data_IF_605425059597
#
_entry.id   IF_605425059597
#
_cell.length_a   1.000
_cell.length_b   1.000
_cell.length_c   1.000
_cell.angle_alpha   90.00
_cell.angle_beta   90.00
_cell.angle_gamma   90.00
#
_symmetry.space_group_name_H-M   'P 1'
#
loop_
_entity.id
_entity.type
_entity.pdbx_description
1 polymer ?
#
# COMPACT_ATOMS: atom_id res chain seq x y z
N UNK A 1 -19.07 -6.19 3.77
CA UNK A 1 -19.53 -7.20 2.71
C UNK A 1 -18.66 -6.81 1.44
N UNK A 2 -17.50 -7.85 1.78
CA UNK A 2 -16.83 -7.47 0.32
C UNK A 2 -16.11 -9.29 0.24
N UNK A 3 -15.49 -9.21 -1.32
CA UNK A 3 -14.93 -10.36 -1.79
C UNK A 3 -13.47 -11.03 -1.55
N UNK A 4 -13.38 -12.17 -1.32
CA UNK A 4 -12.36 -12.76 -1.19
C UNK A 4 -11.61 -12.71 -2.26
N UNK A 5 -9.96 -12.23 -1.78
CA UNK A 5 -9.23 -11.79 -2.81
C UNK A 5 -8.75 -13.42 -3.85
N UNK A 6 -8.43 -14.51 -3.15
CA UNK A 6 -8.12 -15.78 -3.55
C UNK A 6 -9.61 -16.76 -4.41
N UNK A 7 -10.81 -16.50 -3.49
CA UNK A 7 -11.80 -17.71 -3.94
C UNK A 7 -13.02 -16.94 -4.44
N UNK A 8 -13.10 -15.32 -4.77
CA UNK A 8 -14.56 -14.29 -5.28
C UNK A 8 -15.40 -14.33 -4.04
N UNK A 9 -15.70 -15.19 -3.08
CA UNK A 9 -17.02 -15.41 -2.65
C UNK A 9 -17.11 -14.07 -1.22
N UNK A 10 -18.54 -13.93 -1.22
CA UNK A 10 -18.93 -13.20 -0.63
C UNK A 10 -18.77 -12.94 0.90
N UNK A 11 -17.46 -12.32 1.55
CA UNK A 11 -17.67 -12.64 2.92
C UNK A 11 -17.65 -10.91 3.62
N UNK A 12 -18.59 -11.48 4.68
CA UNK A 12 -18.65 -10.26 5.57
C UNK A 12 -17.85 -10.19 7.08
N UNK A 13 -16.78 -9.41 6.96
CA UNK A 13 -15.53 -9.32 7.82
C UNK A 13 -16.02 -7.81 8.70
N UNK A 14 -16.50 -8.20 10.07
CA UNK A 14 -16.80 -7.02 11.18
C UNK A 14 -15.24 -6.55 12.11
N UNK A 15 -14.79 -5.48 12.09
CA UNK A 15 -13.91 -5.17 12.78
C UNK A 15 -14.27 -4.56 14.20
N UNK A 16 -14.65 -5.21 14.67
CA UNK A 16 -15.22 -4.55 16.61
C UNK A 16 -13.90 -4.43 17.19
N UNK A 17 -13.44 -2.98 17.78
CA UNK A 17 -12.52 -2.54 18.75
C UNK A 17 -12.96 -2.77 19.85
N UNK A 18 -11.84 -3.89 20.47
CA UNK A 18 -11.73 -4.13 21.84
C UNK A 18 -11.06 -3.88 23.02
N UNK A 19 -10.84 -3.86 23.94
CA UNK A 19 -9.77 -3.09 24.73
C UNK A 19 -8.57 -3.64 24.71
N UNK A 20 -8.67 -5.13 24.21
CA UNK A 20 -7.13 -5.90 24.08
C UNK A 20 -7.03 -5.74 21.91
N UNK A 21 -7.58 -4.77 21.39
CA UNK A 21 -7.64 -4.36 19.80
C UNK A 21 -8.87 -5.05 19.16
N UNK A 22 -8.32 -4.80 17.65
CA UNK A 22 -8.71 -4.62 16.75
C UNK A 22 -9.37 -6.67 16.42
N UNK A 23 -10.68 -6.64 16.76
CA UNK A 23 -11.01 -8.17 16.38
C UNK A 23 -11.55 -8.22 15.21
N UNK A 24 -11.38 -9.16 14.32
CA UNK A 24 -11.80 -9.18 13.10
C UNK A 24 -12.42 -10.56 12.63
N UNK A 25 -13.56 -10.93 12.46
CA UNK A 25 -14.44 -11.45 12.64
C UNK A 25 -14.94 -11.93 11.20
N UNK A 26 -15.07 -13.51 10.83
CA UNK A 26 -15.60 -13.28 9.33
C UNK A 26 -14.60 -13.75 8.32
N UNK A 27 -13.15 -13.43 8.52
CA UNK A 27 -11.97 -13.62 7.78
C UNK A 27 -10.76 -12.76 7.77
N UNK A 28 -10.18 -11.94 7.09
CA UNK A 28 -8.67 -11.13 7.30
C UNK A 28 -8.86 -10.23 6.19
N UNK A 29 -8.17 -9.11 6.63
CA UNK A 29 -7.87 -7.63 5.83
C UNK A 29 -6.31 -7.54 5.74
N UNK A 30 -5.87 -7.45 4.67
CA UNK A 30 -4.26 -6.68 4.32
C UNK A 30 -4.40 -5.32 3.77
N UNK A 31 -3.42 -4.42 4.24
CA UNK A 31 -3.27 -3.43 3.53
C UNK A 31 -1.75 -3.28 2.89
N UNK A 32 -1.39 -3.05 2.04
CA UNK A 32 -0.28 -4.03 1.53
C UNK A 32 0.49 -1.70 1.21
N UNK A 33 -0.47 -1.12 1.01
CA UNK A 33 -0.24 0.25 0.29
C UNK A 33 -1.26 0.83 1.87
N UNK A 34 -0.77 1.96 2.54
CA UNK A 34 -1.61 2.85 3.16
C UNK A 34 -2.98 3.53 2.56
N UNK A 35 -3.99 2.70 2.48
CA UNK A 35 -5.51 3.02 2.26
C UNK A 35 -6.11 1.43 1.43
N UNK A 36 -5.19 0.47 1.06
CA UNK A 36 -5.57 -0.24 0.33
C UNK A 36 -5.62 -1.44 0.84
N UNK A 37 -7.44 -1.97 1.07
CA UNK A 37 -7.51 -2.76 1.60
C UNK A 37 -7.72 -4.33 0.97
N UNK A 38 -7.03 -5.19 1.23
CA UNK A 38 -7.68 -6.80 0.11
C UNK A 38 -8.39 -7.68 1.54
N UNK A 39 -9.07 -8.17 0.66
CA UNK A 39 -9.90 -9.35 1.84
C UNK A 39 -9.71 -11.03 1.48
N UNK A 40 -9.27 -11.60 2.70
CA UNK A 40 -9.67 -12.80 2.39
C UNK A 40 -10.47 -13.68 3.28
N UNK A 41 -11.30 -14.63 2.73
CA UNK A 41 -12.23 -15.08 3.56
C UNK A 41 -11.37 -16.37 4.92
N UNK A 42 -12.37 -17.02 5.72
CA UNK A 42 -11.70 -17.72 6.46
C UNK A 42 -11.27 -19.03 6.10
N UNK A 43 -11.84 -19.47 5.41
CA UNK A 43 -11.53 -20.96 4.40
C UNK A 43 -10.33 -20.18 3.68
N UNK A 44 -10.34 -19.22 2.65
CA UNK A 44 -8.87 -19.20 1.20
C UNK A 44 -7.91 -18.22 2.89
N UNK A 45 -8.13 -18.04 3.74
CA UNK A 45 -7.21 -17.56 4.96
C UNK A 45 -7.00 -18.64 5.38
N UNK A 46 -7.72 -19.72 5.48
CA UNK A 46 -6.49 -20.87 6.12
C UNK A 46 -5.70 -21.87 5.10
N UNK A 47 -6.53 -21.67 3.72
CA UNK A 47 -5.69 -22.51 2.48
C UNK A 47 -4.72 -21.76 2.42
N UNK A 48 -4.58 -20.67 2.33
CA UNK A 48 -3.83 -19.43 1.74
C UNK A 48 -3.35 -18.09 2.30
N UNK A 49 -2.69 -17.91 3.58
CA UNK A 49 -2.80 -16.86 4.05
C UNK A 49 -1.91 -15.51 3.47
N UNK A 50 -1.59 -15.75 2.10
CA UNK A 50 -1.00 -15.18 1.33
C UNK A 50 -1.55 -14.15 0.44
N UNK A 51 -1.03 -13.00 0.34
CA UNK A 51 -1.83 -12.34 -0.71
C UNK A 51 -1.24 -12.06 -1.90
N UNK A 52 -1.61 -13.60 -3.05
CA UNK A 52 -0.71 -13.51 -4.06
C UNK A 52 -1.11 -12.81 -5.37
N UNK A 53 0.01 -12.50 -5.73
CA UNK A 53 0.26 -11.38 -6.70
C UNK A 53 -0.21 -10.12 -6.95
N UNK A 54 0.16 -9.88 -5.53
CA UNK A 54 0.80 -7.92 -5.34
C UNK A 54 1.70 -7.42 -5.77
N UNK A 55 1.94 -6.85 -5.99
CA UNK A 55 3.48 -6.19 -6.37
C UNK A 55 3.26 -4.88 -6.15
N UNK A 56 4.57 -4.17 -5.33
CA UNK A 56 4.56 -3.06 -4.88
C UNK A 56 5.33 -2.08 -6.19
N UNK A 57 4.91 -0.68 -6.23
CA UNK A 57 5.20 0.48 -7.12
C UNK A 57 6.88 1.00 -7.21
N UNK A 58 7.35 0.88 -7.94
CA UNK A 58 8.75 1.52 -8.06
C UNK A 58 8.78 2.73 -8.93
N UNK A 59 9.03 4.09 -7.90
CA UNK A 59 8.83 5.20 -7.92
C UNK A 59 10.25 5.95 -8.54
N UNK A 60 9.78 6.31 -9.91
CA UNK A 60 11.27 7.21 -10.25
C UNK A 60 11.26 8.65 -10.27
N UNK A 61 12.49 9.26 -10.48
CA UNK A 61 12.46 10.86 -10.74
C UNK A 61 13.55 10.95 -11.30
N UNK A 62 13.59 12.21 -12.09
CA UNK A 62 14.70 12.59 -12.89
C UNK A 62 15.58 13.47 -12.18
N UNK A 63 16.59 13.00 -12.39
CA UNK A 63 17.81 13.59 -11.37
C UNK A 63 18.85 14.90 -12.06
N UNK A 64 19.65 14.58 -12.71
CA UNK A 64 20.15 15.74 -13.77
C UNK A 64 20.19 15.29 -15.32
N UNK A 65 19.28 14.65 -15.89
CA UNK A 65 19.13 14.28 -17.47
C UNK A 65 18.41 13.51 -17.56
N UNK A 66 18.29 12.23 -16.64
CA UNK A 66 18.11 11.05 -16.77
C UNK A 66 17.12 10.12 -15.75
N UNK A 67 16.68 9.40 -15.78
CA UNK A 67 15.04 8.87 -14.12
C UNK A 67 16.27 7.72 -13.86
N UNK A 68 15.63 8.02 -12.08
CA UNK A 68 16.26 7.07 -11.52
C UNK A 68 15.25 6.62 -10.47
N UNK A 69 15.05 5.51 -10.01
CA UNK A 69 14.23 5.23 -8.72
C UNK A 69 14.59 6.44 -7.83
N UNK A 70 13.07 6.93 -7.55
CA UNK A 70 13.05 7.50 -6.14
C UNK A 70 13.62 6.63 -4.97
N UNK A 71 13.20 5.06 -4.53
CA UNK A 71 13.88 4.19 -3.89
C UNK A 71 15.59 4.30 -3.91
N UNK A 72 16.52 4.51 -5.04
CA UNK A 72 17.72 5.05 -5.26
C UNK A 72 18.24 5.87 -5.13
N UNK A 73 17.70 7.24 -4.20
CA UNK A 73 18.36 8.00 -4.13
C UNK A 73 19.44 8.00 -2.75
N UNK A 74 20.42 8.38 -2.47
CA UNK A 74 21.44 9.06 -1.70
C UNK A 74 20.70 10.06 -0.37
N UNK A 75 21.41 10.23 0.86
CA UNK A 75 21.13 11.13 1.57
C UNK A 75 21.23 12.60 1.18
N UNK A 76 21.93 12.64 0.41
CA UNK A 76 22.28 14.21 -0.17
C UNK A 76 21.16 14.41 -1.38
N UNK A 77 21.02 13.60 -2.21
CA UNK A 77 19.68 13.37 -3.37
C UNK A 77 18.78 13.62 -2.44
N UNK A 78 18.20 13.00 -1.43
CA UNK A 78 17.17 13.53 -0.35
C UNK A 78 17.10 14.86 -0.19
N UNK A 79 18.41 15.26 0.15
CA UNK A 79 18.19 17.09 0.78
C UNK A 79 18.35 17.59 -0.35
N UNK A 80 19.15 17.52 -1.28
CA UNK A 80 18.74 18.28 -2.53
C UNK A 80 17.42 18.04 -3.30
N UNK A 81 16.35 17.13 -2.95
CA UNK A 81 15.73 17.52 -3.63
C UNK A 81 14.67 17.96 -2.89
N UNK A 82 14.52 17.51 -1.38
CA UNK A 82 13.69 18.71 -0.82
C UNK A 82 13.86 20.68 -0.91
N UNK A 83 15.45 20.80 -1.39
CA UNK A 83 16.18 22.32 -1.89
C UNK A 83 15.54 22.32 -2.87
N UNK A 84 15.10 21.62 -3.72
CA UNK A 84 14.04 21.67 -5.07
C UNK A 84 13.02 22.74 -4.78
N UNK A 85 13.78 24.12 -5.62
CA UNK A 85 12.54 24.78 -5.61
C UNK A 85 11.47 24.39 -7.34
N UNK A 86 10.28 24.64 -7.22
CA UNK A 86 9.51 23.85 -7.98
C UNK A 86 8.68 25.79 -8.47
N UNK A 87 9.11 25.73 -10.11
CA UNK A 87 8.32 26.09 -10.72
C UNK A 87 6.92 27.21 -10.25
N UNK A 88 7.32 28.25 -9.94
CA UNK A 88 5.87 29.42 -9.15
C UNK A 88 5.66 30.17 -10.44
N UNK A 89 4.68 29.85 -10.90
CA UNK A 89 4.11 30.76 -11.85
C UNK A 89 3.84 32.33 -12.15
N UNK A 90 3.19 32.25 -10.69
CA UNK A 90 3.10 33.97 -9.80
C UNK A 90 4.29 34.96 -9.93
N UNK A 91 5.51 34.31 -9.81
CA UNK A 91 6.97 35.32 -10.12
C UNK A 91 7.15 35.47 -11.43
N UNK A 92 6.74 36.74 -11.84
CA UNK A 92 7.03 37.36 -13.45
C UNK A 92 7.72 38.02 -13.14
#
# INVERSE_FOLDING_TARGET
MGECHDCRSSVEITATPKEDGIHITGGSIYEPERGSFFLKCDDCFKKDPVLRNYQPCEVYSRVVGYLRPVAQWNDGKREEFKDRKLFDPSIR
#
